data_IF_587361944639
#
_entry.id   IF_587361944639
#
_cell.length_a   1.000
_cell.length_b   1.000
_cell.length_c   1.000
_cell.angle_alpha   90.00
_cell.angle_beta   90.00
_cell.angle_gamma   90.00
#
_symmetry.space_group_name_H-M   'P 1'
#
loop_
_entity.id
_entity.type
_entity.pdbx_description
1 polymer ?
#
# COMPACT_ATOMS: atom_id res chain seq x y z
N UNK A 1 -37.00 -7.05 12.09
CA UNK A 1 -37.06 -6.86 10.53
C UNK A 1 -37.68 -7.99 10.19
N UNK A 2 -38.68 -8.26 8.64
CA UNK A 2 -39.81 -9.13 9.37
C UNK A 2 -39.03 -9.86 8.61
N UNK A 3 -38.16 -11.51 8.51
CA UNK A 3 -37.91 -12.57 7.79
C UNK A 3 -38.94 -13.03 7.20
N UNK A 4 -38.76 -13.34 5.79
CA UNK A 4 -39.46 -13.54 5.28
C UNK A 4 -39.48 -15.28 4.60
N UNK A 5 -40.48 -16.23 5.03
CA UNK A 5 -40.45 -17.30 4.10
C UNK A 5 -39.86 -17.86 2.71
N UNK A 6 -38.99 -18.79 2.88
CA UNK A 6 -38.69 -19.32 1.14
C UNK A 6 -39.60 -18.68 0.19
N UNK A 7 -40.98 -19.58 0.28
CA UNK A 7 -42.00 -19.50 -0.30
C UNK A 7 -42.29 -17.96 -0.85
N UNK A 8 -42.15 -17.28 0.32
CA UNK A 8 -42.87 -15.44 0.00
C UNK A 8 -41.93 -14.77 -0.75
N UNK A 9 -40.45 -15.10 -0.60
CA UNK A 9 -39.00 -15.09 -1.41
C UNK A 9 -39.12 -15.37 -2.43
N UNK A 10 -39.63 -16.62 -3.18
CA UNK A 10 -39.66 -16.94 -4.56
C UNK A 10 -40.65 -16.02 -5.18
N UNK A 11 -41.97 -15.55 -4.40
CA UNK A 11 -43.04 -15.08 -4.89
C UNK A 11 -42.47 -12.95 -5.21
N UNK A 12 -41.32 -13.07 -4.64
CA UNK A 12 -41.13 -11.75 -5.20
C UNK A 12 -40.20 -11.22 -6.21
N UNK A 13 -40.32 -10.42 -7.02
CA UNK A 13 -39.73 -9.91 -8.49
C UNK A 13 -38.45 -10.13 -7.89
N UNK A 14 -37.15 -9.96 -9.10
CA UNK A 14 -35.91 -9.99 -8.92
C UNK A 14 -35.61 -8.65 -8.14
N UNK A 15 -36.15 -7.53 -7.98
CA UNK A 15 -35.58 -6.50 -7.79
C UNK A 15 -36.25 -6.09 -6.18
N UNK A 16 -37.50 -6.87 -5.44
CA UNK A 16 -37.53 -6.87 -4.51
C UNK A 16 -36.96 -7.56 -3.56
N UNK A 17 -36.31 -8.64 -4.73
CA UNK A 17 -35.75 -10.27 -3.76
C UNK A 17 -34.43 -9.14 -3.35
N UNK A 18 -33.67 -8.43 -4.31
CA UNK A 18 -32.44 -7.99 -4.67
C UNK A 18 -33.19 -6.90 -2.42
N UNK A 19 -33.49 -6.21 -2.94
CA UNK A 19 -33.82 -5.13 -1.80
C UNK A 19 -33.90 -6.28 -0.57
N UNK A 20 -34.72 -6.85 -0.48
CA UNK A 20 -34.97 -7.79 0.58
C UNK A 20 -34.20 -8.40 1.24
N UNK A 21 -33.02 -8.86 0.39
CA UNK A 21 -31.43 -9.48 1.21
C UNK A 21 -30.67 -8.40 1.46
N UNK A 22 -30.62 -7.21 0.42
CA UNK A 22 -29.84 -6.24 0.60
C UNK A 22 -30.50 -5.88 2.52
N UNK A 23 -31.80 -5.30 2.70
CA UNK A 23 -31.90 -4.96 4.07
C UNK A 23 -31.90 -6.44 5.31
N UNK A 24 -31.98 -7.51 4.92
CA UNK A 24 -31.57 -8.74 5.91
C UNK A 24 -30.56 -8.57 6.15
N UNK A 25 -29.24 -8.97 5.37
CA UNK A 25 -27.96 -8.09 5.70
C UNK A 25 -27.69 -7.39 6.31
N UNK A 26 -28.13 -5.92 5.84
CA UNK A 26 -28.22 -4.98 7.09
C UNK A 26 -28.55 -4.84 8.57
N UNK A 27 -29.59 -5.69 8.38
CA UNK A 27 -30.15 -6.06 9.88
C UNK A 27 -29.30 -7.19 10.74
N UNK A 28 -28.47 -8.25 9.62
CA UNK A 28 -28.09 -9.25 10.33
C UNK A 28 -26.47 -9.02 10.72
N UNK A 29 -25.96 -7.91 10.09
CA UNK A 29 -25.33 -7.42 10.40
C UNK A 29 -25.09 -6.04 11.54
N UNK A 30 -25.90 -5.18 12.13
CA UNK A 30 -26.59 -4.85 12.82
C UNK A 30 -26.49 -5.44 14.26
N UNK A 31 -26.75 -6.54 14.41
CA UNK A 31 -26.83 -7.91 15.47
C UNK A 31 -25.55 -8.28 15.81
N UNK A 32 -24.44 -7.82 14.94
CA UNK A 32 -23.18 -8.52 15.55
C UNK A 32 -22.46 -7.41 15.94
N UNK A 33 -21.68 -8.34 17.57
CA UNK A 33 -20.80 -7.22 18.04
C UNK A 33 -19.58 -7.03 17.22
N UNK A 34 -18.76 -6.03 17.74
CA UNK A 34 -17.50 -5.47 17.03
C UNK A 34 -16.68 -6.55 16.72
N UNK A 35 -16.14 -7.24 17.74
CA UNK A 35 -15.33 -8.68 17.70
C UNK A 35 -15.76 -9.46 16.27
N UNK A 36 -17.08 -9.83 16.31
CA UNK A 36 -17.64 -10.48 15.26
C UNK A 36 -17.68 -9.79 13.89
N UNK A 37 -17.99 -8.30 13.75
CA UNK A 37 -17.71 -7.58 12.51
C UNK A 37 -16.65 -7.68 12.11
N UNK A 38 -15.58 -7.30 13.13
CA UNK A 38 -14.00 -7.18 12.90
C UNK A 38 -13.54 -8.69 12.11
N UNK A 39 -13.66 -9.83 12.76
CA UNK A 39 -13.15 -11.03 12.05
C UNK A 39 -14.10 -11.07 10.52
N UNK A 40 -15.59 -10.87 10.83
CA UNK A 40 -16.12 -10.67 9.29
C UNK A 40 -15.29 -9.88 8.21
N UNK A 41 -14.64 -8.77 8.81
CA UNK A 41 -14.04 -7.90 7.68
C UNK A 41 -12.67 -8.38 7.71
N UNK A 42 -11.67 -8.93 8.58
CA UNK A 42 -10.16 -9.88 8.31
C UNK A 42 -10.50 -11.07 7.30
N UNK A 43 -11.55 -11.98 7.56
CA UNK A 43 -11.96 -12.94 6.95
C UNK A 43 -12.09 -12.67 5.20
N UNK A 44 -12.57 -10.87 4.98
CA UNK A 44 -12.77 -11.03 3.42
C UNK A 44 -11.22 -10.66 2.90
N UNK A 45 -10.09 -10.60 3.55
CA UNK A 45 -9.00 -9.88 3.18
C UNK A 45 -8.89 -10.93 2.90
N UNK A 46 -8.18 -12.12 3.60
CA UNK A 46 -8.06 -13.38 3.25
C UNK A 46 -8.75 -13.83 1.98
N UNK A 47 -10.00 -13.87 1.85
CA UNK A 47 -10.59 -14.49 0.81
C UNK A 47 -10.08 -13.99 -0.61
N UNK A 48 -10.17 -12.80 -0.17
CA UNK A 48 -10.07 -11.38 -1.66
C UNK A 48 -8.58 -11.89 -1.90
N UNK A 49 -7.20 -12.25 -1.17
CA UNK A 49 -6.03 -12.72 -1.34
C UNK A 49 -5.47 -13.95 -1.99
N UNK A 50 -6.74 -14.94 -1.71
CA UNK A 50 -6.73 -16.43 -2.06
C UNK A 50 -7.19 -16.64 -3.38
N UNK A 51 -8.11 -15.28 -3.76
CA UNK A 51 -9.33 -15.30 -5.47
C UNK A 51 -8.48 -14.76 -6.23
N UNK A 52 -7.40 -14.10 -5.84
CA UNK A 52 -6.86 -12.87 -6.99
C UNK A 52 -6.52 -13.71 -8.17
N UNK A 53 -7.43 -13.14 -9.49
CA UNK A 53 -6.81 -13.36 -10.92
C UNK A 53 -5.67 -12.13 -11.62
N UNK A 54 -5.20 -11.72 -12.71
CA UNK A 54 -4.56 -11.06 -13.11
C UNK A 54 -4.76 -9.31 -13.34
N UNK A 55 -5.94 -9.21 -12.83
CA UNK A 55 -6.82 -7.84 -12.33
C UNK A 55 -6.75 -7.16 -11.23
N UNK A 56 -6.00 -8.19 -10.22
CA UNK A 56 -5.61 -7.37 -9.05
C UNK A 56 -4.28 -7.88 -8.67
N UNK A 57 -3.13 -7.44 -9.64
CA UNK A 57 -1.78 -7.45 -9.25
C UNK A 57 -1.34 -6.14 -8.71
N UNK A 58 -0.74 -6.65 -7.75
CA UNK A 58 -0.06 -5.41 -6.94
C UNK A 58 1.32 -4.36 -7.38
N UNK A 59 1.40 -3.49 -6.96
CA UNK A 59 2.65 -2.10 -7.83
C UNK A 59 3.96 -2.88 -7.61
N UNK A 60 3.92 -3.84 -6.16
CA UNK A 60 5.52 -4.92 -6.14
C UNK A 60 5.09 -6.01 -7.28
N UNK A 61 3.82 -6.63 -7.61
CA UNK A 61 3.98 -7.85 -8.66
C UNK A 61 4.41 -6.82 -9.77
N UNK A 62 3.90 -6.26 -10.09
CA UNK A 62 4.21 -5.38 -11.19
C UNK A 62 5.08 -4.78 -11.65
N UNK A 63 6.25 -4.44 -10.75
CA UNK A 63 7.47 -3.85 -10.55
C UNK A 63 8.28 -5.51 -10.69
N UNK A 64 7.88 -6.20 -10.29
CA UNK A 64 8.43 -7.83 -10.11
C UNK A 64 8.80 -8.49 -11.20
N UNK A 65 7.57 -8.17 -12.23
CA UNK A 65 7.55 -8.71 -13.61
C UNK A 65 7.62 -7.99 -14.36
N UNK A 66 8.30 -6.69 -14.35
CA UNK A 66 8.70 -5.75 -15.40
C UNK A 66 10.51 -6.41 -15.16
N UNK A 67 10.91 -5.84 -13.65
CA UNK A 67 12.37 -6.86 -13.68
C UNK A 67 13.03 -7.62 -14.13
N UNK A 68 11.66 -9.52 -14.39
CA UNK A 68 12.68 -10.06 -14.63
C UNK A 68 11.76 -10.61 -16.33
N UNK A 69 11.11 -9.60 -16.60
CA UNK A 69 10.41 -9.84 -18.47
C UNK A 69 11.21 -8.81 -19.75
N UNK A 70 10.60 -9.53 -20.85
CA UNK A 70 11.18 -8.77 -21.90
C UNK A 70 10.21 -8.00 -22.39
N UNK A 71 9.98 -7.14 -23.37
CA UNK A 71 8.81 -7.04 -23.96
C UNK A 71 8.13 -7.88 -25.10
N UNK A 72 7.41 -7.85 -25.31
CA UNK A 72 6.56 -8.72 -25.93
C UNK A 72 5.55 -8.13 -26.54
N UNK A 73 5.22 -8.05 -28.08
CA UNK A 73 4.59 -7.57 -28.68
C UNK A 73 2.97 -8.20 -28.57
N UNK A 74 2.63 -9.12 -28.10
CA UNK A 74 1.57 -10.00 -27.80
C UNK A 74 0.79 -9.57 -26.86
N UNK A 75 1.38 -9.20 -25.76
CA UNK A 75 0.66 -8.88 -24.53
C UNK A 75 -0.07 -7.18 -24.86
N UNK A 76 -1.03 -6.83 -24.77
CA UNK A 76 -0.85 -5.24 -24.40
C UNK A 76 -1.16 -4.52 -23.06
N UNK A 77 -0.96 -5.00 -21.53
CA UNK A 77 -1.65 -4.59 -20.53
C UNK A 77 -0.49 -4.39 -19.98
N UNK A 78 0.55 -5.62 -19.80
CA UNK A 78 1.99 -5.27 -18.74
C UNK A 78 3.18 -4.54 -19.83
N UNK A 79 3.00 -4.85 -20.93
CA UNK A 79 4.34 -4.55 -22.07
C UNK A 79 4.36 -3.10 -21.71
N UNK A 80 3.65 -2.14 -21.34
CA UNK A 80 3.86 -0.48 -21.31
C UNK A 80 5.11 -0.52 -20.13
N UNK A 81 4.65 -1.36 -19.36
CA UNK A 81 5.83 -1.09 -17.69
C UNK A 81 7.09 -1.96 -18.24
N UNK A 82 6.79 -2.94 -18.89
CA UNK A 82 7.82 -4.21 -19.46
C UNK A 82 8.92 -3.15 -20.15
N UNK A 83 8.62 -2.35 -21.00
CA UNK A 83 9.02 -1.49 -21.82
C UNK A 83 10.02 -0.31 -21.37
N UNK A 84 9.49 0.53 -20.10
CA UNK A 84 10.36 0.59 -19.54
C UNK A 84 10.93 0.38 -18.55
N UNK A 85 10.97 -0.41 -17.98
CA UNK A 85 12.12 -1.45 -17.18
C UNK A 85 12.84 -1.91 -17.70
N UNK A 86 12.86 -2.62 -19.43
CA UNK A 86 13.52 -2.79 -20.20
C UNK A 86 14.54 -1.92 -20.69
N UNK A 87 14.45 -0.91 -21.07
CA UNK A 87 14.76 0.22 -21.02
C UNK A 87 15.83 0.98 -20.83
N UNK A 88 15.44 0.83 -19.49
CA UNK A 88 16.66 1.10 -18.10
C UNK A 88 17.24 0.60 -17.94
N UNK A 89 16.93 -1.52 -18.47
CA UNK A 89 17.99 -1.87 -17.52
C UNK A 89 19.14 -2.04 -18.28
N UNK A 90 19.21 -1.66 -19.46
CA UNK A 90 20.42 -1.61 -20.61
C UNK A 90 21.67 -1.36 -20.21
N UNK A 91 21.38 0.13 -19.49
CA UNK A 91 22.14 1.08 -18.64
C UNK A 91 21.99 1.33 -17.08
N UNK A 92 21.72 0.94 -16.65
CA UNK A 92 21.59 1.55 -15.40
C UNK A 92 22.31 1.99 -14.51
N UNK A 93 21.92 2.66 -14.10
CA UNK A 93 22.92 3.50 -12.95
C UNK A 93 21.94 4.09 -11.33
N UNK A 94 22.99 4.07 -10.44
CA UNK A 94 22.08 4.30 -9.30
C UNK A 94 22.74 5.51 -8.04
N UNK A 95 21.14 5.82 -7.78
CA UNK A 95 21.74 6.83 -6.81
C UNK A 95 21.36 5.86 -5.11
N UNK A 96 22.61 6.26 -4.37
CA UNK A 96 21.93 5.04 -3.73
C UNK A 96 21.61 6.26 -2.14
N UNK A 97 20.95 5.74 -1.03
CA UNK A 97 20.25 6.30 -0.11
C UNK A 97 20.35 5.16 0.82
N UNK A 98 20.34 5.56 2.69
CA UNK A 98 20.83 5.27 3.55
C UNK A 98 20.35 5.92 4.60
N UNK A 99 20.54 6.74 4.56
CA UNK A 99 20.41 7.61 6.20
C UNK A 99 18.83 8.30 6.40
N UNK A 100 18.63 8.48 7.44
CA UNK A 100 17.22 8.83 7.68
C UNK A 100 17.19 10.38 7.16
N UNK A 101 18.38 11.52 7.44
CA UNK A 101 18.47 12.30 6.83
C UNK A 101 18.14 12.64 5.28
N UNK A 102 18.28 11.40 4.83
CA UNK A 102 18.21 11.52 3.17
C UNK A 102 16.40 12.00 2.80
N UNK A 103 15.87 13.12 2.15
CA UNK A 103 14.92 12.98 1.50
C UNK A 103 14.21 12.02 0.85
N UNK A 104 15.08 10.57 0.64
CA UNK A 104 14.29 9.60 0.01
C UNK A 104 13.90 8.89 1.17
N UNK A 105 14.33 8.78 2.40
CA UNK A 105 14.07 7.90 3.51
C UNK A 105 12.95 8.06 3.90
N UNK A 106 11.62 7.12 4.59
CA UNK A 106 10.70 6.79 4.86
C UNK A 106 10.56 7.81 6.49
N UNK A 107 11.76 8.20 6.90
CA UNK A 107 11.98 8.28 8.36
C UNK A 107 12.31 9.78 8.30
N UNK A 108 12.54 10.12 7.07
CA UNK A 108 12.59 11.82 6.94
C UNK A 108 11.48 12.61 7.73
N UNK A 109 11.60 14.12 8.19
CA UNK A 109 10.49 14.58 8.54
C UNK A 109 10.23 15.66 7.82
N UNK A 110 9.06 15.17 7.05
CA UNK A 110 8.10 15.82 6.04
C UNK A 110 6.57 15.36 6.06
N UNK A 111 6.75 16.94 6.67
CA UNK A 111 5.23 17.05 6.69
C UNK A 111 4.34 16.98 5.33
N UNK A 112 2.94 15.97 5.28
CA UNK A 112 2.10 16.32 4.41
C UNK A 112 0.52 16.29 4.97
N UNK A 113 -0.17 16.89 4.09
CA UNK A 113 -1.65 16.19 4.26
C UNK A 113 -1.68 15.04 3.09
N UNK A 114 -2.53 13.64 3.62
CA UNK A 114 -2.90 12.79 3.07
C UNK A 114 -4.26 12.13 3.45
N UNK A 115 -5.17 11.59 2.61
CA UNK A 115 -6.64 10.97 3.30
C UNK A 115 -5.95 9.42 3.52
N UNK A 116 -6.75 8.94 4.62
CA UNK A 116 -6.82 7.19 5.28
C UNK A 116 -6.93 6.77 3.76
N UNK A 117 -5.74 6.06 2.83
CA UNK A 117 -6.07 5.42 1.95
C UNK A 117 -6.61 4.16 2.61
N UNK A 118 -7.79 3.95 2.86
CA UNK A 118 -8.59 3.09 2.72
C UNK A 118 -9.47 2.72 1.14
N UNK A 119 -7.85 1.98 1.13
CA UNK A 119 -8.17 1.31 -0.48
C UNK A 119 -8.82 0.81 -1.21
N UNK A 120 -9.28 1.31 -2.08
CA UNK A 120 -10.89 1.04 -3.33
C UNK A 120 -11.26 0.11 -3.18
N UNK A 121 -10.13 -1.24 -2.99
CA UNK A 121 -10.91 -2.20 -2.75
C UNK A 121 -11.04 -3.36 -1.66
N UNK A 122 -10.61 -2.50 -0.56
CA UNK A 122 -10.60 -3.17 0.65
C UNK A 122 -11.70 -3.61 1.54
N UNK A 123 -13.15 -2.86 1.53
CA UNK A 123 -14.75 -3.98 1.45
C UNK A 123 -15.40 -4.01 -0.03
N UNK A 124 -15.24 -4.55 -0.33
CA UNK A 124 -16.31 -5.26 -1.17
C UNK A 124 -17.78 -4.93 -1.14
N UNK A 125 -18.06 -4.79 0.29
CA UNK A 125 -19.55 -4.31 0.53
C UNK A 125 -19.60 -2.65 1.07
N UNK A 126 -19.69 -2.18 0.63
CA UNK A 126 -20.26 -0.94 1.19
C UNK A 126 -20.53 -0.73 2.46
N UNK A 127 -21.05 -1.53 3.11
CA UNK A 127 -21.77 -1.87 4.37
C UNK A 127 -20.76 -1.92 5.48
N UNK A 128 -20.04 -2.84 5.01
CA UNK A 128 -18.83 -2.90 5.58
C UNK A 128 -17.88 -2.00 5.59
N UNK A 129 -17.35 -1.26 4.92
CA UNK A 129 -16.66 -0.38 4.17
C UNK A 129 -17.36 1.02 5.08
N UNK A 130 -18.65 1.30 4.85
CA UNK A 130 -19.39 2.44 6.06
C UNK A 130 -18.58 1.70 7.27
N UNK A 131 -19.22 0.71 7.85
CA UNK A 131 -18.91 0.59 9.48
C UNK A 131 -17.61 1.25 9.99
N UNK A 132 -16.53 0.34 9.30
CA UNK A 132 -15.20 1.39 9.50
C UNK A 132 -14.68 2.64 9.69
N UNK A 133 -15.78 2.93 8.34
CA UNK A 133 -14.83 4.24 7.92
C UNK A 133 -15.90 5.38 9.05
N UNK A 134 -16.65 5.68 9.32
CA UNK A 134 -18.21 6.00 9.80
C UNK A 134 -17.71 6.71 10.89
N UNK A 135 -17.01 5.86 12.32
CA UNK A 135 -17.40 5.59 13.36
C UNK A 135 -15.76 5.59 13.82
N UNK A 136 -15.12 4.67 13.26
CA UNK A 136 -13.55 3.93 13.88
C UNK A 136 -12.12 5.09 13.49
N UNK A 137 -12.46 4.97 11.59
CA UNK A 137 -11.84 5.78 10.90
C UNK A 137 -11.97 6.58 9.61
N UNK A 138 -12.56 7.88 10.52
CA UNK A 138 -13.24 8.67 9.55
C UNK A 138 -12.54 9.08 8.31
N UNK A 139 -12.82 9.18 7.64
CA UNK A 139 -12.02 9.74 6.18
C UNK A 139 -11.65 10.83 6.15
N UNK A 140 -10.86 11.51 7.31
CA UNK A 140 -10.15 12.48 7.30
C UNK A 140 -8.95 12.87 6.78
N UNK A 141 -8.61 13.92 6.06
CA UNK A 141 -7.37 14.19 5.36
C UNK A 141 -6.58 14.56 6.83
N UNK A 142 -5.60 14.23 6.91
CA UNK A 142 -4.87 14.23 8.14
C UNK A 142 -3.19 14.51 8.15
N UNK A 143 -2.87 15.23 9.08
CA UNK A 143 -1.24 15.57 8.39
C UNK A 143 -0.48 14.35 9.09
N UNK A 144 0.60 13.71 8.13
CA UNK A 144 1.67 12.87 8.83
C UNK A 144 2.71 14.05 8.83
N UNK A 145 3.85 13.29 9.75
CA UNK A 145 4.97 14.13 10.12
C UNK A 145 6.33 13.22 9.27
N UNK A 146 5.92 12.11 8.62
CA UNK A 146 6.73 11.43 7.77
C UNK A 146 6.16 10.63 7.01
N UNK A 147 6.99 9.98 5.90
CA UNK A 147 6.21 8.97 4.95
C UNK A 147 6.29 7.43 6.09
N UNK A 148 6.45 7.36 6.98
CA UNK A 148 6.82 6.28 8.29
C UNK A 148 5.79 6.32 9.19
N UNK A 149 5.23 7.45 9.46
CA UNK A 149 4.03 7.51 10.20
C UNK A 149 2.89 7.26 9.39
N UNK A 150 2.80 7.47 7.88
CA UNK A 150 1.75 7.42 7.12
C UNK A 150 1.86 5.81 6.89
N UNK A 151 2.78 5.12 6.79
CA UNK A 151 3.03 3.70 6.23
C UNK A 151 2.41 3.41 7.50
N UNK A 152 2.88 3.02 8.63
CA UNK A 152 2.78 2.51 9.92
C UNK A 152 0.93 2.85 10.49
N UNK A 153 0.53 3.66 10.33
CA UNK A 153 -0.69 4.77 10.16
C UNK A 153 -1.67 3.29 9.59
N UNK A 154 -1.56 3.41 8.12
CA UNK A 154 -2.06 2.46 7.64
C UNK A 154 -1.96 1.07 7.35
N UNK A 155 -1.14 0.51 7.74
CA UNK A 155 -0.66 -0.95 8.49
C UNK A 155 -1.77 -1.13 9.79
N UNK A 156 -1.83 -0.19 10.60
CA UNK A 156 -2.75 -0.64 11.70
C UNK A 156 -4.25 0.06 11.34
N UNK A 157 -4.85 0.79 9.91
CA UNK A 157 -5.63 0.94 9.50
C UNK A 157 -6.14 -0.69 8.76
N UNK A 158 -5.28 -1.50 8.19
CA UNK A 158 -5.21 -2.80 7.22
C UNK A 158 -6.17 -3.86 8.69
N UNK A 159 -5.52 -4.17 9.76
CA UNK A 159 -5.97 -4.70 10.54
C UNK A 159 -6.88 -4.41 11.58
N UNK A 160 -7.26 -3.73 11.19
CA UNK A 160 -8.84 -2.92 11.73
C UNK A 160 -8.04 -2.72 13.45
N UNK A 161 -6.57 -2.19 13.64
CA UNK A 161 -6.43 -2.11 15.14
C UNK A 161 -6.55 -0.40 15.68
N UNK A 162 -7.24 -0.06 16.16
CA UNK A 162 -7.32 1.39 16.06
C UNK A 162 -6.72 2.24 17.15
N UNK A 163 -6.39 1.37 18.47
CA UNK A 163 -5.75 1.89 19.19
C UNK A 163 -3.66 1.96 18.89
N UNK A 164 -3.28 1.33 18.06
CA UNK A 164 -2.71 1.42 17.39
C UNK A 164 -1.95 2.45 16.54
N UNK A 165 -3.56 2.70 15.58
CA UNK A 165 -3.34 3.85 14.90
C UNK A 165 -3.53 4.91 15.48
N UNK A 166 -4.03 5.18 16.61
CA UNK A 166 -4.32 6.20 17.69
C UNK A 166 -2.83 6.66 17.83
N UNK A 167 -2.02 5.42 18.51
CA UNK A 167 -0.80 5.39 19.38
C UNK A 167 -0.07 5.67 18.18
N UNK A 168 0.38 5.53 17.10
CA UNK A 168 1.10 6.48 15.97
C UNK A 168 0.62 7.71 15.28
N UNK A 169 -0.38 7.93 15.64
CA UNK A 169 -0.94 9.43 15.03
C UNK A 169 -0.06 10.48 16.44
N UNK A 170 -0.12 9.86 17.57
CA UNK A 170 -0.18 10.84 18.91
C UNK A 170 1.58 11.25 18.62
N UNK A 171 2.16 10.56 17.71
CA UNK A 171 3.54 11.05 18.12
C UNK A 171 4.19 10.82 16.63
N UNK A 172 4.97 12.02 16.36
CA UNK A 172 6.16 12.81 15.37
C UNK A 172 7.63 11.37 15.68
N UNK A 173 8.22 10.99 17.22
CA UNK A 173 9.30 10.01 16.70
C UNK A 173 9.03 9.25 15.78
N UNK A 174 9.43 8.74 14.86
CA UNK A 174 9.82 7.71 13.51
C UNK A 174 10.43 6.23 13.93
N UNK A 175 11.56 6.12 15.36
CA UNK A 175 11.70 5.20 16.19
C UNK A 175 10.58 4.70 16.62
N UNK A 176 9.50 5.53 17.76
CA UNK A 176 8.16 4.91 18.60
C UNK A 176 7.26 4.43 17.71
N UNK A 177 7.03 5.35 16.34
CA UNK A 177 6.47 4.77 15.32
C UNK A 177 6.25 3.27 14.83
N UNK A 178 7.45 3.02 14.58
CA UNK A 178 7.99 1.63 13.79
C UNK A 178 7.88 0.93 14.82
N UNK A 179 8.39 1.05 16.27
CA UNK A 179 7.94 0.25 17.12
C UNK A 179 6.65 -0.16 17.31
N UNK A 180 5.54 0.84 17.25
CA UNK A 180 3.68 1.07 17.27
C UNK A 180 3.71 -0.42 16.09
N UNK A 181 4.35 0.13 14.96
CA UNK A 181 3.95 -0.99 13.55
C UNK A 181 4.31 -2.46 13.59
N UNK A 182 5.00 -2.75 14.71
CA UNK A 182 5.70 -3.29 15.30
C UNK A 182 4.96 -4.54 15.74
N UNK A 183 3.91 -3.74 16.71
CA UNK A 183 2.57 -4.28 17.40
C UNK A 183 1.78 -4.03 17.19
N UNK A 184 1.18 -4.14 15.50
CA UNK A 184 0.36 -4.11 14.92
C UNK A 184 -0.86 -5.72 15.39
N UNK A 185 -1.66 -5.63 15.95
CA UNK A 185 -2.52 -7.16 16.05
C UNK A 185 -3.41 -7.30 14.96
N UNK A 186 -3.40 -8.44 15.11
CA UNK A 186 -4.21 -9.72 13.90
C UNK A 186 -3.17 -9.41 12.61
N UNK A 187 -1.99 -9.36 12.78
CA UNK A 187 -1.21 -9.08 11.40
C UNK A 187 -1.21 -9.96 10.64
N UNK A 188 -1.59 -10.25 9.32
CA UNK A 188 -1.16 -10.96 8.05
C UNK A 188 -0.20 -10.56 7.02
N UNK A 189 0.62 -11.58 7.54
CA UNK A 189 2.09 -11.43 5.89
C UNK A 189 1.32 -10.59 4.89
N UNK A 190 0.75 -11.93 4.26
CA UNK A 190 -0.12 -12.06 3.12
C UNK A 190 -0.62 -10.96 2.88
N UNK A 191 -1.39 -10.17 3.62
CA UNK A 191 -2.43 -8.99 3.87
C UNK A 191 -1.97 -7.93 3.73
N UNK A 192 -0.71 -8.15 4.13
CA UNK A 192 0.52 -6.54 4.59
C UNK A 192 1.35 -6.44 2.72
N UNK A 193 1.23 -7.84 2.51
CA UNK A 193 2.33 -7.82 0.99
C UNK A 193 1.12 -7.18 0.19
N UNK A 194 0.10 -7.50 0.14
CA UNK A 194 -0.80 -7.21 -1.18
C UNK A 194 -1.08 -5.51 -0.74
N UNK A 195 -1.02 -5.05 0.03
CA UNK A 195 -1.24 -3.84 0.37
C UNK A 195 -0.17 -2.38 0.39
N UNK A 196 1.00 -3.16 0.85
CA UNK A 196 2.01 -2.07 1.56
C UNK A 196 2.61 -1.35 0.19
N UNK A 197 2.89 -2.44 -0.81
CA UNK A 197 3.23 -0.98 -1.96
C UNK A 197 2.67 0.08 -2.71
N UNK A 198 1.23 -0.28 -2.69
CA UNK A 198 0.75 1.14 -2.76
C UNK A 198 0.61 2.15 -1.92
N UNK A 199 0.21 2.00 -0.34
CA UNK A 199 0.36 2.36 0.76
C UNK A 199 1.81 3.63 0.77
N UNK A 200 3.17 2.97 0.63
CA UNK A 200 4.12 3.72 0.38
C UNK A 200 4.21 4.65 -0.92
N UNK A 201 3.33 4.14 -1.69
CA UNK A 201 3.94 4.71 -2.95
C UNK A 201 2.82 6.30 -2.77
N UNK A 202 1.55 6.09 -2.58
CA UNK A 202 0.39 6.92 -2.22
C UNK A 202 1.48 8.05 -0.58
N UNK A 203 1.75 7.39 -0.08
CA UNK A 203 2.15 8.51 1.17
C UNK A 203 3.77 8.80 0.50
N UNK A 204 4.51 8.57 -0.17
CA UNK A 204 5.72 8.73 -0.75
C UNK A 204 4.89 10.09 -2.25
N UNK A 205 4.28 9.74 -2.79
CA UNK A 205 4.16 10.57 -4.01
C UNK A 205 2.96 12.07 -3.21
N UNK A 206 2.29 11.94 -1.94
CA UNK A 206 1.75 13.03 -1.51
C UNK A 206 2.89 13.53 -1.08
N UNK A 207 3.90 13.28 0.19
CA UNK A 207 4.77 13.57 0.25
C UNK A 207 6.41 14.60 -0.60
N UNK A 208 6.52 13.82 -1.55
CA UNK A 208 6.98 14.94 -3.01
C UNK A 208 6.36 15.85 -3.17
N UNK A 209 4.95 15.82 -3.56
CA UNK A 209 4.11 16.16 -4.37
C UNK A 209 4.24 18.21 -3.90
N UNK A 210 3.65 17.68 -1.85
CA UNK A 210 3.59 19.14 -1.47
C UNK A 210 5.01 19.16 -0.70
N UNK A 211 6.08 18.93 -1.19
CA UNK A 211 6.97 19.52 -0.36
C UNK A 211 8.39 19.94 -1.73
N UNK A 212 8.12 21.11 -1.85
CA UNK A 212 9.27 21.47 -2.84
C UNK A 212 10.48 21.25 -3.28
N UNK A 213 11.26 21.44 -1.87
CA UNK A 213 12.65 20.86 -1.76
C UNK A 213 13.01 19.22 -1.80
N UNK A 214 11.71 19.15 -1.48
CA UNK A 214 12.07 17.10 -1.79
C UNK A 214 11.81 16.69 -2.80
N UNK A 215 11.02 17.16 -3.57
CA UNK A 215 10.52 17.25 -4.98
C UNK A 215 11.81 17.53 -5.92
N UNK A 216 12.43 18.43 -5.69
CA UNK A 216 13.39 19.37 -6.89
C UNK A 216 14.92 17.82 -6.55
N UNK A 217 15.16 17.15 -4.99
CA UNK A 217 15.60 16.73 -4.88
C UNK A 217 15.51 15.05 -5.21
N UNK A 218 13.92 14.66 -5.38
CA UNK A 218 13.59 13.60 -5.91
C UNK A 218 13.79 13.75 -7.78
N UNK A 219 13.71 14.70 -8.30
CA UNK A 219 14.19 14.97 -9.49
C UNK A 219 15.48 15.36 -10.02
N UNK A 220 16.49 15.49 -9.40
CA UNK A 220 17.67 15.28 -9.57
C UNK A 220 18.89 14.10 -9.10
N UNK A 221 17.97 13.20 -9.22
CA UNK A 221 18.04 11.84 -9.60
C UNK A 221 18.02 11.15 -11.04
N UNK A 222 17.38 12.16 -11.59
CA UNK A 222 16.44 11.88 -13.00
C UNK A 222 17.98 10.57 -13.72
N UNK A 223 17.49 9.99 -14.69
CA UNK A 223 18.07 9.01 -15.03
C UNK A 223 19.06 7.98 -14.25
N UNK A 224 18.65 8.01 -12.60
CA UNK A 224 19.25 6.72 -11.76
C UNK A 224 18.00 5.86 -11.45
N UNK A 225 18.47 4.95 -10.79
CA UNK A 225 17.31 4.30 -10.29
C UNK A 225 17.84 4.61 -8.56
N UNK A 226 16.91 4.96 -7.52
CA UNK A 226 17.05 4.96 -6.38
C UNK A 226 16.94 3.95 -5.37
N UNK A 227 18.10 3.84 -4.99
CA UNK A 227 18.82 2.55 -4.02
C UNK A 227 18.59 2.72 -2.60
N UNK A 228 17.76 1.54 -2.14
CA UNK A 228 18.08 1.81 -0.26
C UNK A 228 18.77 0.97 -0.24
N UNK A 229 19.98 1.40 0.24
CA UNK A 229 21.65 0.45 0.69
C UNK A 229 21.57 0.44 2.38
N UNK A 230 20.24 -0.57 2.49
CA UNK A 230 19.93 -0.99 4.13
C UNK A 230 20.66 -2.11 4.00
N UNK A 231 21.10 -2.79 5.12
CA UNK A 231 22.10 -4.33 5.24
C UNK A 231 20.79 -5.34 5.85
N UNK A 232 20.29 -4.63 6.33
CA UNK A 232 18.93 -5.93 7.30
C UNK A 232 17.87 -5.77 6.46
N UNK A 233 17.59 -4.86 5.41
CA UNK A 233 16.16 -4.58 4.84
C UNK A 233 16.50 -5.69 3.61
N UNK A 234 15.44 -6.22 3.33
CA UNK A 234 15.67 -6.86 1.95
C UNK A 234 14.47 -6.52 1.09
N UNK A 235 13.67 -5.88 1.54
CA UNK A 235 11.81 -5.19 1.42
C UNK A 235 12.26 -4.19 0.83
N UNK A 236 12.45 -3.30 1.70
CA UNK A 236 12.62 -1.87 1.06
C UNK A 236 13.88 -1.29 0.16
N UNK A 237 14.68 -2.24 1.18
CA UNK A 237 16.29 -2.31 0.70
C UNK A 237 16.94 -3.17 -0.10
N UNK A 238 18.20 -3.17 -0.44
CA UNK A 238 18.91 -4.51 -1.44
C UNK A 238 19.41 -5.03 0.10
N UNK A 239 19.16 -5.49 1.03
CA UNK A 239 19.69 -6.23 2.10
C UNK A 239 21.41 -5.99 1.91
N UNK A 240 21.91 -4.97 1.52
CA UNK A 240 23.68 -4.52 1.13
C UNK A 240 23.64 -3.14 1.58
N UNK A 241 25.32 -2.67 2.14
CA UNK A 241 25.30 -1.48 2.32
C UNK A 241 26.05 -0.96 1.65
N UNK A 242 26.41 0.05 1.08
CA UNK A 242 26.09 0.94 0.11
C UNK A 242 28.07 0.84 -0.61
N UNK A 243 28.75 0.53 0.40
CA UNK A 243 30.01 0.56 -0.05
C UNK A 243 30.28 -0.81 -0.24
N UNK A 244 29.60 -1.89 -0.21
CA UNK A 244 29.61 -3.39 -0.19
C UNK A 244 29.57 -3.50 -1.94
N UNK A 245 30.48 -3.96 -2.72
CA UNK A 245 30.73 -3.66 -3.97
C UNK A 245 29.54 -4.77 -4.92
N UNK A 246 28.53 -5.65 -4.32
CA UNK A 246 27.42 -6.09 -4.83
C UNK A 246 26.52 -5.17 -4.48
N UNK A 247 26.63 -3.87 -4.07
CA UNK A 247 25.35 -2.73 -4.22
C UNK A 247 25.37 -1.94 -5.77
N UNK A 248 26.50 -2.66 -6.78
CA UNK A 248 26.26 -2.21 -7.79
C UNK A 248 25.84 -3.04 -8.86
N UNK A 249 25.12 -3.83 -8.56
CA UNK A 249 24.91 -5.13 -9.22
C UNK A 249 23.33 -5.92 -9.30
N UNK A 250 22.16 -5.34 -9.49
CA UNK A 250 21.08 -5.99 -9.39
C UNK A 250 20.59 -7.25 -8.41
N UNK A 251 21.40 -8.30 -9.63
CA UNK A 251 21.26 -9.43 -10.03
C UNK A 251 21.79 -9.87 -8.30
N UNK A 252 22.97 -9.15 -7.25
CA UNK A 252 23.72 -9.72 -6.56
C UNK A 252 22.78 -9.20 -4.95
N UNK A 253 21.89 -8.28 -5.38
CA UNK A 253 21.24 -7.82 -4.64
C UNK A 253 20.79 -8.73 -3.36
N UNK A 254 20.32 -8.78 -2.31
CA UNK A 254 19.74 -9.62 -1.43
C UNK A 254 17.91 -9.38 -1.19
N UNK A 255 17.38 -8.18 -1.43
CA UNK A 255 16.76 -7.46 -1.15
C UNK A 255 15.97 -6.67 -2.54
N UNK A 256 14.31 -6.17 -2.08
CA UNK A 256 13.81 -6.29 -3.50
C UNK A 256 13.94 -4.80 -4.02
N UNK A 257 14.35 -3.81 -3.33
CA UNK A 257 14.56 -2.50 -3.25
C UNK A 257 13.23 -1.68 -3.75
N UNK A 258 12.46 -2.32 -2.74
CA UNK A 258 10.94 -1.94 -2.95
C UNK A 258 10.28 -0.19 -3.37
N UNK A 259 11.08 0.23 -1.75
CA UNK A 259 11.26 1.54 -2.06
C UNK A 259 11.87 2.72 -2.89
N UNK A 260 12.86 1.91 -3.39
CA UNK A 260 13.91 2.77 -4.40
C UNK A 260 12.75 2.62 -5.91
N UNK A 261 12.33 1.08 -6.03
CA UNK A 261 11.37 1.29 -7.46
C UNK A 261 10.50 2.28 -6.76
N UNK A 262 9.75 2.53 -6.41
CA UNK A 262 8.51 3.40 -6.02
C UNK A 262 9.01 4.78 -6.18
N UNK A 263 9.87 5.17 -5.51
CA UNK A 263 10.32 6.72 -5.40
C UNK A 263 10.80 6.83 -6.88
N UNK A 264 11.42 5.55 -7.85
CA UNK A 264 11.64 5.91 -9.22
C UNK A 264 10.74 6.01 -9.83
N UNK A 265 9.37 5.09 -9.93
CA UNK A 265 8.63 5.59 -10.33
C UNK A 265 7.58 6.63 -10.31
N UNK A 266 7.58 6.68 -9.30
CA UNK A 266 7.08 8.40 -9.02
C UNK A 266 7.18 9.67 -9.52
N UNK A 267 9.10 9.47 -9.42
CA UNK A 267 9.66 10.53 -10.34
C UNK A 267 9.45 10.29 -11.64
N UNK A 268 9.23 9.45 -12.24
CA UNK A 268 8.81 9.33 -13.52
C UNK A 268 7.46 9.77 -14.03
N UNK A 269 6.50 8.90 -13.31
CA UNK A 269 5.63 9.83 -13.49
C UNK A 269 5.32 11.11 -13.23
N UNK A 270 5.98 12.10 -12.47
CA UNK A 270 6.02 13.34 -11.97
C UNK A 270 6.83 13.82 -13.14
N UNK A 271 8.24 13.69 -13.65
CA UNK A 271 8.95 14.26 -14.61
C UNK A 271 8.29 14.04 -16.23
N UNK A 272 7.64 12.73 -16.35
CA UNK A 272 7.26 12.25 -17.74
C UNK A 272 8.30 11.48 -18.24
N UNK A 273 9.76 11.09 -17.38
CA UNK A 273 11.09 10.73 -18.41
C UNK A 273 11.77 10.00 -17.20
N UNK A 274 12.45 9.20 -17.40
CA UNK A 274 13.45 8.40 -16.50
C UNK A 274 14.93 9.55 -15.65
#
# INVERSE_FOLDING_TARGET
MIKLTEEEIKNLSRQERYNYYEKLRNYEWSKLTWEEKKDSILSDYEFIINKRGIEYITLEESIEFALKNEPNERSNYVTPLVEQYFKRLENEKFTFFWETSSPFSQWHKSKFLASTCLIQGVCLDNLKRKDVLKDKFPLITQEYSSAEQFMMYHKAIVFLDINIAEEIMSTNDVRKIKNLGRKVENYDGKVWEYYRSNIVYEGNKAKFTQNEELKQALFSTKGTTLVEAAPNDIIWGIGLSEDDTRSLKRETWKGKNLLGEILTNIRVELLGEY
#
